data_IF_737363733149
#
_entry.id   IF_737363733149
#
_cell.length_a   1.000
_cell.length_b   1.000
_cell.length_c   1.000
_cell.angle_alpha   90.00
_cell.angle_beta   90.00
_cell.angle_gamma   90.00
#
_symmetry.space_group_name_H-M   'P 1'
#
loop_
_entity.id
_entity.type
_entity.pdbx_description
1 polymer ?
#
# COMPACT_ATOMS: atom_id res chain seq x y z
N UNK A 1 -5.59 -7.29 -10.42
CA UNK A 1 -4.93 -5.90 -9.93
C UNK A 1 -4.10 -5.81 -10.96
N UNK A 2 -3.58 -5.13 -12.14
CA UNK A 2 -2.94 -4.68 -13.11
C UNK A 2 -2.04 -3.78 -12.67
N UNK A 3 -2.64 -2.48 -12.54
CA UNK A 3 -2.12 -1.67 -11.52
C UNK A 3 -0.81 -2.35 -10.60
N UNK A 4 -1.30 -2.73 -9.47
CA UNK A 4 -0.45 -2.98 -8.57
C UNK A 4 1.30 -3.95 -9.49
N UNK A 5 0.61 -4.90 -10.41
CA UNK A 5 1.72 -5.93 -10.65
C UNK A 5 2.47 -5.02 -11.15
N UNK A 6 2.11 -3.78 -11.94
CA UNK A 6 3.20 -2.68 -12.92
C UNK A 6 3.97 -2.22 -12.08
N UNK A 7 3.22 -1.23 -10.81
CA UNK A 7 3.67 -0.92 -9.90
C UNK A 7 4.95 -1.34 -8.95
N UNK A 8 4.70 -2.61 -8.46
CA UNK A 8 5.58 -3.70 -7.80
C UNK A 8 6.60 -3.77 -8.43
N UNK A 9 6.36 -3.80 -10.31
CA UNK A 9 7.40 -3.77 -11.53
C UNK A 9 8.45 -2.75 -11.41
N UNK A 10 7.90 -1.65 -11.45
CA UNK A 10 8.19 -0.63 -11.67
C UNK A 10 9.36 -0.30 -10.62
N UNK A 11 8.73 -0.58 -9.61
CA UNK A 11 9.61 -0.65 -8.00
C UNK A 11 10.89 -1.70 -7.83
N UNK A 12 10.67 -2.76 -8.40
CA UNK A 12 12.00 -3.92 -8.78
C UNK A 12 12.87 -2.86 -9.53
N UNK A 13 12.61 -2.47 -10.41
CA UNK A 13 13.54 -1.64 -11.62
C UNK A 13 14.39 -0.53 -10.82
N UNK A 14 13.72 0.02 -10.22
CA UNK A 14 13.81 1.45 -8.92
C UNK A 14 14.86 1.30 -8.00
N UNK A 15 14.56 0.12 -7.79
CA UNK A 15 15.50 -0.41 -6.59
C UNK A 15 16.72 -1.35 -6.82
N UNK A 16 16.55 -2.18 -8.25
CA UNK A 16 17.76 -2.98 -8.57
C UNK A 16 19.43 -2.50 -8.43
N UNK A 17 19.41 -1.68 -8.33
CA UNK A 17 20.71 -0.98 -8.30
C UNK A 17 21.30 -0.68 -6.91
N UNK A 18 20.33 -0.58 -5.50
CA UNK A 18 20.43 0.28 -4.54
C UNK A 18 20.78 -0.35 -3.63
N UNK A 19 21.46 0.05 -2.69
CA UNK A 19 21.47 -0.50 -1.61
C UNK A 19 20.62 -0.03 -0.09
N UNK A 20 19.54 -1.35 -0.16
CA UNK A 20 18.66 -0.81 0.99
C UNK A 20 19.32 -1.33 2.19
N UNK A 21 18.62 -0.86 3.42
CA UNK A 21 18.95 -1.22 4.87
C UNK A 21 17.75 -1.97 4.90
N UNK A 22 17.32 -2.67 4.15
CA UNK A 22 15.98 -3.58 4.44
C UNK A 22 16.56 -5.24 3.65
N UNK A 23 15.60 -6.04 3.77
CA UNK A 23 15.37 -7.21 3.35
C UNK A 23 13.82 -6.99 2.70
N UNK A 24 13.81 -6.76 0.72
CA UNK A 24 12.73 -6.61 0.25
C UNK A 24 12.20 -7.30 -0.36
N UNK A 25 10.71 -7.84 -0.03
CA UNK A 25 10.30 -9.29 -0.76
C UNK A 25 8.83 -8.34 -1.81
N UNK A 26 9.03 -7.76 -3.22
CA UNK A 26 8.19 -7.87 -4.54
C UNK A 26 7.50 -8.87 -4.60
N UNK A 27 6.37 -8.99 -4.74
CA UNK A 27 5.39 -10.46 -5.41
C UNK A 27 3.97 -9.96 -5.37
N UNK A 28 3.19 -10.83 -5.96
CA UNK A 28 1.65 -10.88 -6.48
C UNK A 28 0.95 -11.63 -5.68
N UNK A 29 -0.08 -11.80 -5.09
CA UNK A 29 -0.50 -12.61 -4.11
C UNK A 29 -1.65 -12.94 -5.07
N UNK A 30 -2.12 -14.22 -4.88
CA UNK A 30 -2.98 -14.49 -5.83
C UNK A 30 -4.65 -14.81 -4.83
N UNK A 31 -5.47 -14.47 -5.69
CA UNK A 31 -6.83 -15.11 -5.15
C UNK A 31 -6.76 -13.65 -4.22
N UNK A 32 -7.01 -12.76 -4.25
CA UNK A 32 -7.16 -11.20 -3.66
C UNK A 32 -8.61 -11.21 -3.39
N UNK A 33 -9.53 -10.88 -4.69
CA UNK A 33 -11.24 -11.26 -4.90
C UNK A 33 -11.94 -12.17 -3.86
N UNK A 34 -11.15 -12.86 -3.64
CA UNK A 34 -12.53 -14.46 -3.34
C UNK A 34 -11.31 -15.05 -1.94
N UNK A 35 -10.87 -13.69 -0.70
CA UNK A 35 -10.87 -13.98 0.71
C UNK A 35 -9.13 -13.68 0.56
N UNK A 36 -8.37 -12.56 0.26
CA UNK A 36 -7.62 -12.26 0.19
C UNK A 36 -6.45 -13.56 0.60
N UNK A 37 -6.69 -14.94 0.11
CA UNK A 37 -5.61 -16.10 0.29
C UNK A 37 -4.37 -16.35 0.19
N UNK A 38 -3.85 -15.62 -0.90
CA UNK A 38 -2.39 -15.21 -1.42
C UNK A 38 -1.64 -14.64 -0.16
N UNK A 39 -2.24 -13.34 0.91
CA UNK A 39 -1.40 -12.51 1.47
C UNK A 39 -1.56 -13.22 2.36
N UNK A 40 -2.35 -14.15 3.35
CA UNK A 40 -2.46 -15.19 4.15
C UNK A 40 -1.28 -15.90 3.85
N UNK A 41 -1.13 -16.59 2.86
CA UNK A 41 0.09 -17.84 2.95
C UNK A 41 1.35 -17.12 2.47
N UNK A 42 1.78 -15.94 1.47
CA UNK A 42 2.87 -15.10 2.11
C UNK A 42 3.22 -14.90 2.58
N UNK A 43 2.71 -13.74 3.63
CA UNK A 43 2.82 -13.13 4.63
C UNK A 43 3.09 -14.44 5.91
N UNK A 44 2.27 -15.37 5.94
CA UNK A 44 2.89 -16.16 6.92
C UNK A 44 4.02 -16.99 6.49
N UNK A 45 4.41 -17.51 5.20
CA UNK A 45 5.74 -17.95 5.04
C UNK A 45 6.93 -17.00 5.37
N UNK A 46 6.75 -16.05 4.57
CA UNK A 46 8.06 -15.04 4.86
C UNK A 46 8.20 -14.22 5.90
N UNK A 47 6.76 -13.72 6.74
CA UNK A 47 7.61 -13.50 8.59
C UNK A 47 7.98 -12.16 8.10
N UNK A 48 7.30 -11.31 7.61
CA UNK A 48 7.94 -9.69 7.23
C UNK A 48 7.56 -9.25 8.92
N UNK A 49 8.17 -8.02 8.40
CA UNK A 49 8.60 -7.22 9.76
C UNK A 49 7.12 -6.19 9.66
N UNK A 50 6.86 -5.97 8.32
CA UNK A 50 5.99 -4.71 7.51
C UNK A 50 5.75 -4.95 6.53
N UNK A 51 4.10 -4.94 6.06
CA UNK A 51 3.72 -5.41 4.99
C UNK A 51 3.13 -4.19 4.03
N UNK A 52 3.60 -3.91 3.05
CA UNK A 52 2.92 -2.83 2.22
C UNK A 52 2.15 -3.60 0.75
N UNK A 53 0.38 -3.68 1.19
CA UNK A 53 -0.25 -3.79 -0.03
C UNK A 53 -0.22 -2.39 -0.99
N UNK A 54 -0.13 -2.84 -1.98
CA UNK A 54 -0.38 -2.13 -3.52
C UNK A 54 -1.92 -2.42 -4.45
N UNK A 55 -2.70 -1.46 -4.01
CA UNK A 55 -3.90 -1.48 -5.01
C UNK A 55 -4.67 -0.10 -4.92
N UNK A 56 -5.66 -0.38 -5.94
CA UNK A 56 -6.47 0.74 -6.04
C UNK A 56 -8.08 0.74 -6.23
N UNK A 57 -8.24 2.09 -5.71
CA UNK A 57 -10.01 2.35 -4.65
C UNK A 57 -10.37 2.67 -5.49
N UNK A 58 -11.94 2.35 -5.08
CA UNK A 58 -12.87 3.19 -5.49
C UNK A 58 -13.06 4.61 -5.73
N UNK A 59 -13.21 5.32 -6.57
CA UNK A 59 -13.30 7.04 -6.86
C UNK A 59 -14.66 7.35 -6.09
N UNK A 60 -14.38 8.14 -5.64
CA UNK A 60 -15.90 9.04 -4.59
C UNK A 60 -16.79 9.27 -5.72
N UNK A 61 -16.41 9.94 -6.52
CA UNK A 61 -17.55 10.29 -7.57
C UNK A 61 -18.27 9.27 -8.70
N UNK A 62 -18.04 8.08 -8.25
CA UNK A 62 -18.88 7.04 -9.36
C UNK A 62 -19.53 6.63 -7.87
N UNK A 63 -19.09 5.76 -7.12
CA UNK A 63 -19.35 4.76 -6.07
C UNK A 63 -19.71 5.67 -4.84
N UNK A 64 -19.91 7.09 -4.94
CA UNK A 64 -20.02 7.74 -3.64
C UNK A 64 -19.13 7.17 -2.27
N UNK A 65 -18.45 8.27 -1.42
CA UNK A 65 -17.65 8.46 -0.32
C UNK A 65 -16.14 9.22 -0.66
N UNK A 66 -15.57 8.65 -0.44
CA UNK A 66 -13.64 9.80 -0.70
C UNK A 66 -13.10 8.67 -1.43
N UNK A 67 -12.07 9.78 -1.72
CA UNK A 67 -11.49 9.41 -2.93
C UNK A 67 -11.59 9.54 -3.85
N UNK A 68 -10.38 11.32 -4.55
CA UNK A 68 -10.73 11.54 -5.90
C UNK A 68 -9.44 11.62 -6.72
N UNK A 69 -10.10 11.29 -7.96
CA UNK A 69 -9.14 10.94 -9.10
C UNK A 69 -8.20 12.34 -9.48
N UNK A 70 -6.61 12.63 -9.27
CA UNK A 70 -5.84 13.77 -9.60
C UNK A 70 -5.35 14.22 -8.30
N UNK A 71 -6.08 13.55 -6.83
CA UNK A 71 -5.61 14.12 -5.55
C UNK A 71 -4.47 13.65 -4.85
N UNK A 72 -3.05 12.65 -5.65
CA UNK A 72 -2.27 12.33 -5.49
C UNK A 72 -2.38 10.99 -4.78
N UNK A 73 -1.70 10.11 -4.49
CA UNK A 73 -1.45 8.99 -4.19
C UNK A 73 -2.17 8.45 -2.65
N UNK A 74 -3.38 7.65 -2.32
CA UNK A 74 -3.93 7.10 -1.19
C UNK A 74 -3.21 6.87 0.11
N UNK A 75 -3.30 7.56 0.68
CA UNK A 75 -2.96 6.69 2.13
C UNK A 75 -4.21 5.74 2.92
N UNK A 76 -4.28 4.98 3.29
CA UNK A 76 -5.28 4.26 3.23
C UNK A 76 -5.54 4.27 4.79
N UNK A 77 -6.50 4.47 5.81
CA UNK A 77 -6.29 4.84 7.21
C UNK A 77 -7.01 3.38 7.97
N UNK A 78 -8.35 2.84 7.11
CA UNK A 78 -9.42 2.05 7.60
C UNK A 78 -10.07 1.52 6.22
N UNK A 79 -10.56 -0.10 6.40
CA UNK A 79 -11.20 -0.63 6.29
C UNK A 79 -11.68 -1.53 7.18
N UNK A 80 -12.99 -2.67 6.52
CA UNK A 80 -13.55 -3.67 7.41
C UNK A 80 -12.46 -4.51 7.55
N UNK A 81 -11.53 -4.44 7.37
CA UNK A 81 -10.72 -5.64 7.90
C UNK A 81 -9.02 -5.15 8.36
N UNK A 82 -8.94 -3.66 8.25
CA UNK A 82 -7.94 -3.35 8.46
C UNK A 82 -7.87 -1.75 9.08
N UNK A 83 -7.14 -1.48 10.24
CA UNK A 83 -6.89 0.06 10.99
C UNK A 83 -5.50 -0.03 10.84
N UNK A 84 -4.84 1.08 10.57
CA UNK A 84 -3.48 1.74 10.12
C UNK A 84 -3.35 2.03 11.60
N UNK A 85 -2.26 1.48 12.03
CA UNK A 85 -1.34 1.65 13.72
C UNK A 85 -1.21 2.62 13.66
N UNK A 86 -0.55 3.68 14.82
CA UNK A 86 -0.50 4.85 14.99
C UNK A 86 1.02 5.14 14.25
N UNK A 87 1.95 4.46 14.78
CA UNK A 87 3.06 4.62 14.42
C UNK A 87 3.02 4.24 13.24
N UNK A 88 2.21 3.36 12.41
CA UNK A 88 2.37 2.96 10.98
C UNK A 88 1.89 4.36 10.37
N UNK A 89 1.11 5.12 10.51
CA UNK A 89 0.58 6.58 10.23
C UNK A 89 1.61 7.88 10.12
N UNK A 90 2.17 8.17 11.35
CA UNK A 90 3.41 9.06 11.52
C UNK A 90 4.47 8.45 10.32
N UNK A 91 4.94 7.44 10.63
CA UNK A 91 5.80 6.52 9.43
C UNK A 91 5.21 7.11 7.59
N UNK A 92 4.34 6.82 7.82
CA UNK A 92 3.51 7.34 6.38
C UNK A 92 3.68 8.51 6.04
N UNK A 93 3.02 9.48 6.88
CA UNK A 93 3.10 11.02 6.84
C UNK A 93 3.88 11.30 6.62
N UNK A 94 4.77 11.71 7.95
CA UNK A 94 6.49 12.23 7.69
C UNK A 94 7.01 11.77 6.35
N UNK A 95 7.06 10.61 5.87
CA UNK A 95 7.41 10.01 4.84
C UNK A 95 7.27 11.12 3.79
N UNK A 96 6.10 11.12 3.05
CA UNK A 96 5.37 11.63 2.04
C UNK A 96 5.70 13.46 2.09
N UNK A 97 4.97 13.81 3.61
CA UNK A 97 6.14 15.42 3.91
C UNK A 97 7.45 15.42 3.22
N UNK A 98 8.16 14.75 3.82
CA UNK A 98 9.71 14.68 3.80
C UNK A 98 10.40 14.78 2.15
N UNK A 99 9.19 13.73 1.41
CA UNK A 99 9.62 13.47 0.07
C UNK A 99 8.73 14.15 -0.67
N UNK A 100 8.17 15.12 -0.39
CA UNK A 100 7.07 16.15 -1.18
C UNK A 100 6.08 15.63 -1.88
N UNK A 101 5.48 14.67 -1.26
CA UNK A 101 4.61 13.49 -2.24
C UNK A 101 2.80 14.08 -2.11
N UNK A 102 1.96 14.18 -2.64
CA UNK A 102 1.01 14.68 -2.70
C UNK A 102 -0.06 13.41 -2.56
N UNK A 103 -0.66 13.08 -1.31
CA UNK A 103 -1.57 12.45 -0.90
C UNK A 103 -3.10 12.91 -0.34
N UNK A 104 -4.13 11.79 -0.52
CA UNK A 104 -4.81 12.29 0.36
C UNK A 104 -5.42 10.81 0.82
N UNK A 105 -5.96 11.23 2.45
CA UNK A 105 -6.68 9.96 3.05
C UNK A 105 -7.88 8.94 2.56
N UNK A 106 -7.59 7.93 2.81
CA UNK A 106 -9.25 6.93 2.39
C UNK A 106 -9.28 6.38 3.25
N UNK A 107 -10.60 6.15 3.66
CA UNK A 107 -11.27 4.99 3.88
C UNK A 107 -12.15 4.08 3.09
N UNK A 108 -11.67 2.89 2.96
CA UNK A 108 -12.34 2.00 2.25
C UNK A 108 -13.70 1.61 2.37
N UNK A 109 -14.61 1.23 1.96
CA UNK A 109 -15.63 0.19 2.38
C UNK A 109 -15.64 -1.74 2.06
N UNK A 110 -14.06 -1.50 1.64
CA UNK A 110 -14.28 -2.83 0.97
C UNK A 110 -12.36 -3.52 1.44
N UNK A 111 -11.94 -4.43 1.42
CA UNK A 111 -10.77 -4.85 2.05
C UNK A 111 -9.52 -4.99 1.19
N UNK A 112 -8.35 -5.21 1.50
CA UNK A 112 -7.31 -5.61 0.71
C UNK A 112 -6.58 -6.47 1.20
N UNK A 113 -5.38 -6.86 0.48
CA UNK A 113 -4.61 -7.62 1.42
C UNK A 113 -3.32 -7.47 2.89
N UNK A 114 -3.74 -5.91 2.81
CA UNK A 114 -3.21 -5.51 3.74
C UNK A 114 -3.90 -5.91 5.60
N UNK A 115 -5.31 -6.69 5.52
CA UNK A 115 -6.42 -6.96 6.16
C UNK A 115 -6.39 -8.19 6.31
N UNK A 116 -5.52 -9.05 5.45
CA UNK A 116 -5.45 -10.33 5.89
C UNK A 116 -4.06 -10.83 6.79
N UNK A 117 -2.80 -9.62 5.71
CA UNK A 117 -1.36 -9.42 6.08
C UNK A 117 -1.08 -9.05 7.84
N UNK A 118 -2.18 -8.21 8.24
CA UNK A 118 -1.65 -7.72 9.85
C UNK A 118 -2.38 -8.73 10.64
N UNK A 119 -2.89 -9.62 9.93
CA UNK A 119 -3.71 -10.51 11.78
C UNK A 119 -2.56 -11.99 11.47
N UNK A 120 -1.35 -11.82 10.73
CA UNK A 120 -1.05 -12.89 10.76
C UNK A 120 0.72 -12.77 11.16
N UNK A 121 0.74 -14.15 12.18
CA UNK A 121 1.55 -14.79 12.59
C UNK A 121 1.82 -13.73 14.32
N UNK A 122 3.07 -12.79 14.65
CA UNK A 122 2.65 -12.37 15.66
C UNK A 122 2.16 -11.14 15.78
N UNK A 123 1.62 -10.55 14.46
CA UNK A 123 0.97 -9.16 14.04
C UNK A 123 2.18 -8.42 13.24
N UNK A 124 1.36 -7.95 11.69
CA UNK A 124 2.48 -7.52 10.99
C UNK A 124 1.99 -6.09 10.60
N UNK A 125 2.62 -5.23 11.12
CA UNK A 125 2.36 -3.80 10.32
C UNK A 125 1.94 -3.53 9.21
N UNK A 126 0.66 -3.30 8.76
CA UNK A 126 0.48 -3.44 7.47
C UNK A 126 -0.36 -2.09 6.92
N UNK A 127 -0.71 -1.54 5.99
CA UNK A 127 -1.12 -0.79 5.14
C UNK A 127 -0.86 -1.05 3.46
N UNK A 128 -2.29 -0.04 3.44
CA UNK A 128 -2.50 0.02 1.42
C UNK A 128 -2.49 1.25 0.93
N UNK A 129 -0.92 1.16 -0.17
CA UNK A 129 -0.81 2.70 -0.73
C UNK A 129 -1.57 2.17 -2.45
N UNK A 130 -1.92 3.67 -3.10
CA UNK A 130 -2.65 3.22 -4.27
C UNK A 130 -3.11 4.61 -4.89
N UNK A 131 -4.12 4.20 -5.51
CA UNK A 131 -4.52 5.69 -6.60
C UNK A 131 -6.12 5.53 -6.23
N UNK A 132 -7.00 6.14 -6.28
CA UNK A 132 -8.48 6.48 -6.38
C UNK A 132 -8.58 5.80 -8.49
N UNK A 133 -9.76 4.93 -8.39
CA UNK A 133 -9.67 4.55 -10.31
C UNK A 133 -10.95 4.59 -10.21
N UNK A 134 -11.64 4.78 -11.09
CA UNK A 134 -13.34 4.61 -11.55
C UNK A 134 -13.27 2.75 -12.65
N UNK A 135 -14.42 2.98 -11.99
CA UNK A 135 -14.86 1.04 -12.78
C UNK A 135 -13.51 -0.23 -12.54
N UNK A 136 -13.60 0.03 -11.11
CA UNK A 136 -12.21 -0.94 -10.67
C UNK A 136 -13.87 -2.26 -11.00
N UNK A 137 -12.94 -3.40 -10.61
CA UNK A 137 -14.03 -4.86 -11.04
C UNK A 137 -14.19 -4.86 -12.44
N UNK A 138 -13.59 -4.23 -12.94
CA UNK A 138 -13.92 -4.32 -14.67
C UNK A 138 -12.93 -4.62 -15.46
N UNK A 139 -13.44 -4.74 -16.45
CA UNK A 139 -12.48 -4.85 -17.54
C UNK A 139 -11.13 -4.11 -17.86
N UNK A 140 -11.78 -2.47 -17.30
CA UNK A 140 -11.14 -1.42 -17.48
C UNK A 140 -11.36 -0.23 -16.65
N UNK A 141 -10.20 0.50 -16.27
CA UNK A 141 -10.23 1.00 -14.84
C UNK A 141 -9.27 2.49 -15.52
N UNK A 142 -9.90 3.03 -15.22
CA UNK A 142 -9.02 4.78 -15.40
C UNK A 142 -8.96 5.42 -13.81
N UNK A 143 -7.64 5.92 -14.01
CA UNK A 143 -7.01 6.58 -13.11
C UNK A 143 -6.05 7.25 -13.65
N UNK A 144 -5.67 8.53 -13.15
CA UNK A 144 -4.80 9.47 -13.09
C UNK A 144 -3.72 9.31 -13.27
N UNK A 145 -2.58 9.89 -14.23
CA UNK A 145 -1.12 9.42 -14.37
C UNK A 145 -0.24 9.78 -13.51
N UNK A 146 -0.54 11.15 -12.76
CA UNK A 146 0.21 11.84 -11.93
C UNK A 146 -0.30 10.86 -10.97
N UNK A 147 -1.22 10.72 -9.97
CA UNK A 147 -1.81 9.66 -8.73
C UNK A 147 -0.87 8.17 -9.07
N UNK A 148 -0.28 7.77 -10.11
CA UNK A 148 0.54 7.05 -10.81
C UNK A 148 1.83 7.19 -9.71
N UNK A 149 2.27 8.46 -10.91
CA UNK A 149 3.77 8.86 -10.22
C UNK A 149 3.90 8.97 -8.88
N UNK A 150 2.77 9.91 -8.33
CA UNK A 150 3.02 9.92 -7.05
C UNK A 150 3.32 8.50 -5.88
N UNK A 151 2.04 7.78 -6.38
CA UNK A 151 2.15 6.56 -5.42
C UNK A 151 3.68 5.75 -5.65
N UNK A 152 4.28 5.85 -6.90
CA UNK A 152 5.30 4.98 -7.31
C UNK A 152 6.35 5.92 -6.24
N UNK A 153 6.29 7.36 -6.71
CA UNK A 153 7.95 7.56 -5.75
C UNK A 153 7.62 7.59 -4.15
N UNK A 154 6.22 7.85 -3.75
CA UNK A 154 6.07 7.26 -2.42
C UNK A 154 6.67 5.85 -1.85
N UNK A 155 5.99 4.74 -2.82
CA UNK A 155 6.60 3.26 -2.84
C UNK A 155 8.22 3.75 -2.35
N UNK A 156 8.76 4.10 -2.83
CA UNK A 156 10.06 4.37 -3.39
C UNK A 156 10.69 4.90 -2.06
N UNK A 157 10.69 5.97 -1.45
CA UNK A 157 10.48 7.17 -0.32
C UNK A 157 10.44 6.03 0.59
N UNK A 158 9.11 5.29 0.81
CA UNK A 158 9.43 4.33 2.01
C UNK A 158 9.83 3.16 2.18
N UNK A 159 10.47 2.63 1.36
CA UNK A 159 11.44 0.79 1.48
C UNK A 159 12.61 1.58 1.46
N UNK A 160 12.93 3.17 1.03
CA UNK A 160 14.45 3.19 1.63
C UNK A 160 14.51 4.00 2.90
N UNK A 161 13.28 4.33 3.25
CA UNK A 161 13.25 4.79 4.65
C UNK A 161 13.48 3.60 5.47
N UNK A 162 12.83 2.16 5.16
CA UNK A 162 12.47 0.78 6.47
C UNK A 162 13.98 0.58 6.63
N UNK A 163 14.35 0.79 7.99
CA UNK A 163 15.27 0.05 9.16
C UNK A 163 14.76 -0.30 9.88
N UNK A 164 15.98 -1.03 10.81
CA UNK A 164 15.26 -1.42 12.53
C UNK A 164 14.99 -0.30 12.92
N UNK A 165 15.53 0.84 13.09
CA UNK A 165 15.08 2.01 13.87
C UNK A 165 13.37 1.81 13.50
N UNK A 166 12.98 2.22 12.32
CA UNK A 166 12.20 2.70 11.79
C UNK A 166 10.62 1.70 12.34
N UNK A 167 10.82 0.60 11.81
CA UNK A 167 10.41 -0.64 11.92
C UNK A 167 9.93 -0.89 13.84
N UNK A 168 10.54 -0.81 14.77
CA UNK A 168 10.89 -0.16 16.03
C UNK A 168 9.86 0.89 16.48
N UNK A 169 9.56 1.96 15.59
CA UNK A 169 8.96 3.16 16.09
C UNK A 169 7.89 2.66 15.01
N UNK A 170 7.37 1.61 14.39
CA UNK A 170 6.19 1.47 13.97
C UNK A 170 5.24 0.62 14.74
N UNK A 171 6.30 -0.20 15.32
CA UNK A 171 5.84 -1.23 16.31
C UNK A 171 5.65 -0.49 17.74
N UNK A 172 6.43 -0.08 18.09
CA UNK A 172 6.56 0.06 19.84
C UNK A 172 5.44 2.07 20.29
N UNK A 173 4.82 2.61 19.32
CA UNK A 173 4.08 3.55 19.58
C UNK A 173 3.19 3.50 20.40
#
# INVERSE_FOLDING_TARGET
>A
NRYGVLMVSELAGALSDQKLNNELYLGANVQEEVGLRGAQVSTTKLDPEVFLAVDCSPAGDVYGGQGKIGDGTLIRFYDPGHLLLPGMKDFLLTTAEEAGIKYQYYCGKGGTDAGAAHLKNAGVPSTTIGVCARYIHSHQTLYAMDDFLEAQSFLQALVKKLDRSTVDLIKNY
#
